data_IF_131191924237
#
_entry.id   IF_131191924237
#
_cell.length_a   1.000
_cell.length_b   1.000
_cell.length_c   1.000
_cell.angle_alpha   90.00
_cell.angle_beta   90.00
_cell.angle_gamma   90.00
#
_symmetry.space_group_name_H-M   'P 1'
#
loop_
_entity.id
_entity.type
_entity.pdbx_description
1 polymer ?
#
# COMPACT_ATOMS: atom_id res chain seq x y z
N UNK A 1 28.01 15.55 4.91
CA UNK A 1 26.29 15.40 4.19
C UNK A 1 25.71 14.06 4.40
N UNK A 2 24.84 13.62 5.09
CA UNK A 2 24.71 12.62 5.51
C UNK A 2 23.59 12.16 4.26
N UNK A 3 23.56 11.64 3.32
CA UNK A 3 23.01 11.23 2.56
C UNK A 3 21.12 10.56 3.15
N UNK A 4 20.18 11.59 3.28
CA UNK A 4 19.35 11.01 3.72
C UNK A 4 18.94 10.05 2.80
N UNK A 5 19.05 8.48 2.97
CA UNK A 5 18.64 7.50 2.51
C UNK A 5 17.30 7.55 2.79
N UNK A 6 15.93 8.23 2.38
CA UNK A 6 14.62 8.00 2.50
C UNK A 6 14.88 6.76 2.87
N UNK A 7 14.60 5.89 3.74
CA UNK A 7 14.10 4.69 3.57
C UNK A 7 12.97 4.80 3.59
N UNK A 8 12.60 4.34 2.04
CA UNK A 8 11.19 4.13 1.95
C UNK A 8 10.56 2.62 2.83
N UNK A 9 10.44 3.80 3.71
CA UNK A 9 10.15 2.37 5.02
C UNK A 9 8.81 0.84 4.80
N UNK A 10 9.46 0.12 4.94
CA UNK A 10 8.42 -1.00 4.53
C UNK A 10 7.55 -1.30 5.03
N UNK A 11 6.16 -0.76 4.77
CA UNK A 11 5.21 -1.07 6.54
C UNK A 11 4.23 -2.31 6.23
N UNK A 12 3.55 -3.10 7.12
CA UNK A 12 3.01 -3.98 7.29
C UNK A 12 1.57 -3.34 6.67
N UNK A 13 0.74 -4.08 6.27
CA UNK A 13 -0.58 -3.85 6.04
C UNK A 13 -1.20 -2.96 7.02
N UNK A 14 -1.49 -3.35 8.13
CA UNK A 14 -2.24 -2.45 9.30
C UNK A 14 -1.62 -1.07 9.09
N UNK A 15 -0.68 -0.75 8.86
CA UNK A 15 -0.15 0.75 8.44
C UNK A 15 -0.86 1.62 7.36
N UNK A 16 -0.99 1.06 6.21
CA UNK A 16 -1.70 1.24 5.41
C UNK A 16 -3.21 1.64 5.63
N UNK A 17 -3.72 0.43 6.11
CA UNK A 17 -4.95 0.17 6.62
C UNK A 17 -6.02 1.24 7.97
N UNK A 18 -4.85 1.86 8.64
CA UNK A 18 -5.47 2.73 9.64
C UNK A 18 -4.44 4.00 8.73
N UNK A 19 -3.74 4.46 7.49
CA UNK A 19 -3.44 5.61 6.77
C UNK A 19 -5.02 5.99 6.36
N UNK A 20 -5.12 7.71 6.48
CA UNK A 20 -6.95 8.25 6.14
C UNK A 20 -6.52 7.87 4.37
N UNK A 21 -5.44 8.22 4.14
CA UNK A 21 -5.14 8.25 2.56
C UNK A 21 -5.81 7.26 1.56
N UNK A 22 -5.75 6.17 2.87
CA UNK A 22 -6.50 4.90 1.84
C UNK A 22 -7.56 4.27 2.76
N UNK A 23 -8.61 5.10 3.16
CA UNK A 23 -9.63 5.15 4.28
C UNK A 23 -10.51 4.28 3.12
N UNK A 24 -10.82 4.97 2.01
CA UNK A 24 -11.76 4.78 0.76
C UNK A 24 -11.32 2.97 -0.03
N UNK A 25 -10.09 3.16 0.04
CA UNK A 25 -9.80 1.44 -0.24
C UNK A 25 -9.58 0.54 0.77
N UNK A 26 -9.66 0.84 1.86
CA UNK A 26 -9.47 -0.05 3.04
C UNK A 26 -9.60 -1.69 2.61
N UNK A 27 -10.93 -1.93 2.24
CA UNK A 27 -11.44 -3.51 1.50
C UNK A 27 -11.05 -3.59 0.71
N UNK A 28 -9.67 -3.19 -0.38
CA UNK A 28 -9.55 -3.38 -1.10
C UNK A 28 -7.68 -4.00 -0.29
N UNK A 29 -7.20 -3.54 0.01
CA UNK A 29 -6.16 -3.16 0.64
C UNK A 29 -6.26 -4.50 1.89
N UNK A 30 -7.75 -4.93 2.05
CA UNK A 30 -7.51 -6.15 3.10
C UNK A 30 -7.32 -7.15 2.56
N UNK A 31 -7.79 -7.35 1.32
CA UNK A 31 -7.64 -8.62 -0.22
C UNK A 31 -6.54 -8.58 -0.72
N UNK A 32 -5.54 -7.40 -0.62
CA UNK A 32 -4.40 -6.63 -1.64
C UNK A 32 -3.04 -7.22 -0.56
N UNK A 33 -3.45 -6.70 0.16
CA UNK A 33 -1.92 -6.70 1.17
C UNK A 33 -2.29 -8.35 2.29
N UNK A 34 -0.93 -8.61 2.06
CA UNK A 34 -1.05 -9.75 2.55
C UNK A 34 -0.42 -9.29 4.35
N UNK A 35 -1.00 -9.89 5.59
CA UNK A 35 -0.05 -9.90 7.18
C UNK A 35 1.16 -10.21 7.26
N UNK A 36 1.55 -11.15 6.49
CA UNK A 36 2.92 -11.48 6.69
C UNK A 36 3.98 -10.65 5.93
N UNK A 37 3.85 -9.87 4.77
CA UNK A 37 4.31 -9.11 3.93
C UNK A 37 4.33 -7.38 4.12
N UNK A 38 5.42 -6.94 4.15
CA UNK A 38 5.64 -5.56 4.06
C UNK A 38 5.33 -4.70 3.12
N UNK A 39 5.02 -4.13 2.92
CA UNK A 39 4.67 -2.79 1.02
C UNK A 39 5.57 -1.87 1.21
N UNK A 40 6.14 -1.15 0.42
CA UNK A 40 6.14 0.07 0.50
C UNK A 40 4.96 0.89 -0.20
N UNK A 41 4.66 2.65 -0.03
CA UNK A 41 4.09 3.19 -0.40
C UNK A 41 3.31 3.14 -2.10
N UNK A 42 4.47 2.94 -2.63
CA UNK A 42 4.57 2.76 -4.59
C UNK A 42 4.25 1.00 -4.58
N UNK A 43 4.44 0.11 -4.23
CA UNK A 43 3.85 -0.57 -4.46
C UNK A 43 2.07 -1.10 -3.64
N UNK A 44 1.81 -0.64 -3.10
CA UNK A 44 0.41 -0.27 -2.33
C UNK A 44 -0.50 0.47 -3.43
N UNK A 45 0.51 1.86 -4.10
CA UNK A 45 -0.66 2.20 -5.00
C UNK A 45 -0.70 1.53 -6.40
N UNK A 46 0.56 0.92 -6.73
CA UNK A 46 0.33 0.00 -8.15
C UNK A 46 -0.29 -0.89 -7.65
N UNK A 47 -0.38 -1.38 -6.97
CA UNK A 47 -1.55 -2.82 -6.52
C UNK A 47 -3.12 -2.13 -6.75
N UNK A 48 -3.18 -1.41 -6.24
CA UNK A 48 -4.51 -0.62 -5.95
C UNK A 48 -4.99 -0.27 -7.59
N UNK A 49 -3.88 0.53 -7.93
CA UNK A 49 -4.44 0.92 -9.78
C UNK A 49 -4.29 -0.29 -10.54
N UNK A 50 -3.38 -1.59 -10.55
CA UNK A 50 -3.67 -2.84 -11.15
C UNK A 50 -5.17 -3.10 -11.03
N UNK A 51 -5.83 -3.71 -9.59
CA UNK A 51 -6.92 -4.07 -9.31
C UNK A 51 -7.99 -3.23 -9.79
N UNK A 52 -8.05 -1.86 -9.99
CA UNK A 52 -8.76 -1.03 -10.15
C UNK A 52 -9.02 -1.14 -11.49
N UNK A 53 -8.33 -1.20 -11.96
CA UNK A 53 -8.16 -1.32 -13.56
C UNK A 53 -8.95 -2.68 -14.30
N UNK A 54 -8.66 -3.78 -13.32
CA UNK A 54 -9.03 -4.88 -13.91
C UNK A 54 -10.49 -5.28 -13.01
N UNK A 55 -11.01 -4.29 -12.01
CA UNK A 55 -12.61 -4.10 -11.91
C UNK A 55 -13.16 -3.68 -13.04
N UNK A 56 -12.71 -2.51 -13.87
CA UNK A 56 -13.49 -2.18 -15.26
C UNK A 56 -13.30 -2.70 -16.51
N UNK A 57 -13.35 -4.23 -16.14
CA UNK A 57 -13.55 -4.72 -17.58
C UNK A 57 -15.20 -6.20 -17.40
#
# INVERSE_FOLDING_TARGET
>A
MAKQTEKQGRYGKLAFLRAPEYAKDRLLLEVLLDDTKTYTKEEVDSLLNEWKAKEVQ
#
